data_IF_941588576668
#
_entry.id   IF_941588576668
#
_cell.length_a   1.000
_cell.length_b   1.000
_cell.length_c   1.000
_cell.angle_alpha   90.00
_cell.angle_beta   90.00
_cell.angle_gamma   90.00
#
_symmetry.space_group_name_H-M   'P 1'
#
loop_
_entity.id
_entity.type
_entity.pdbx_description
1 polymer ?
#
# COMPACT_ATOMS: atom_id res chain seq x y z
N UNK A 1 -13.41 1.07 12.55
CA UNK A 1 -12.06 1.65 11.65
C UNK A 1 -11.67 2.58 12.95
N UNK A 2 -10.04 2.10 13.08
CA UNK A 2 -9.22 2.77 13.94
C UNK A 2 -8.36 4.10 13.27
N UNK A 3 -7.94 3.49 12.44
CA UNK A 3 -7.07 4.51 11.61
C UNK A 3 -7.06 4.45 9.95
N UNK A 4 -6.98 5.42 9.41
CA UNK A 4 -6.81 5.66 7.70
C UNK A 4 -5.48 6.42 7.57
N UNK A 5 -4.95 5.08 6.71
CA UNK A 5 -3.88 5.63 5.79
C UNK A 5 -4.74 5.97 4.57
N UNK A 6 -4.09 7.03 3.46
CA UNK A 6 -4.15 7.59 2.21
C UNK A 6 -3.12 6.77 0.92
N UNK A 7 -3.06 6.46 0.62
CA UNK A 7 -2.07 6.23 -0.83
C UNK A 7 -2.75 7.05 -2.07
N UNK A 8 -2.27 6.97 -2.93
CA UNK A 8 -2.37 7.55 -4.58
C UNK A 8 -2.88 6.86 -4.89
N UNK A 9 -2.38 6.11 -5.53
CA UNK A 9 -2.59 5.20 -7.03
C UNK A 9 -2.17 3.51 -6.52
N UNK A 10 -2.86 2.43 -6.50
CA UNK A 10 -2.11 1.03 -6.69
C UNK A 10 -0.94 1.03 -7.36
N UNK A 11 0.21 0.17 -6.97
CA UNK A 11 1.15 -0.43 -7.85
C UNK A 11 0.43 -1.06 -8.88
N UNK A 12 1.75 -0.71 -10.27
CA UNK A 12 1.26 -0.69 -12.18
C UNK A 12 2.30 -2.43 -12.16
N UNK A 13 2.92 -2.86 -11.31
CA UNK A 13 3.76 -3.83 -11.86
C UNK A 13 2.89 -5.10 -11.37
N UNK A 14 2.69 -6.66 -12.34
CA UNK A 14 1.90 -7.58 -12.26
C UNK A 14 2.28 -8.26 -10.52
N UNK A 15 1.03 -8.17 -10.05
CA UNK A 15 1.17 -9.18 -8.56
C UNK A 15 1.63 -8.54 -7.61
N UNK A 16 1.90 -7.45 -7.43
CA UNK A 16 1.85 -6.05 -6.96
C UNK A 16 0.76 -5.83 -6.32
N UNK A 17 -0.15 -4.92 -6.80
CA UNK A 17 -1.28 -4.94 -5.86
C UNK A 17 -2.54 -5.43 -5.38
N UNK A 18 -3.06 -5.54 -4.37
CA UNK A 18 -3.68 -6.19 -3.54
C UNK A 18 -4.93 -5.83 -3.09
N UNK A 19 -5.10 -4.49 -3.53
CA UNK A 19 -6.54 -3.60 -2.91
C UNK A 19 -6.54 -2.92 -1.75
N UNK A 20 -4.98 -3.01 -1.14
CA UNK A 20 -4.36 -1.99 0.22
C UNK A 20 -3.53 -0.83 -0.24
N UNK A 21 -3.63 0.42 0.30
CA UNK A 21 -2.87 1.36 -0.22
C UNK A 21 -1.30 0.67 1.13
N UNK A 22 -0.52 1.09 -0.22
CA UNK A 22 0.73 0.98 0.01
C UNK A 22 1.40 -0.76 0.21
N UNK A 23 0.56 -1.51 0.39
CA UNK A 23 0.90 -3.06 0.99
C UNK A 23 1.04 -3.56 -0.71
N UNK A 24 1.73 -4.47 -0.09
CA UNK A 24 2.29 -5.71 -1.59
C UNK A 24 2.10 -7.04 -1.19
N UNK A 25 2.04 -8.28 -1.55
CA UNK A 25 2.54 -9.76 -0.50
C UNK A 25 3.79 -9.65 -1.03
N UNK A 26 3.97 -10.60 0.55
CA UNK A 26 5.57 -10.88 0.77
C UNK A 26 6.36 -11.42 -0.12
N UNK A 27 6.41 -12.12 -1.14
CA UNK A 27 6.24 -12.89 -2.18
C UNK A 27 7.36 -11.61 -3.04
N UNK A 28 6.67 -10.32 -3.40
CA UNK A 28 7.04 -9.33 -3.97
C UNK A 28 8.03 -8.43 -3.57
N UNK A 29 9.19 -8.28 -3.71
CA UNK A 29 10.30 -6.99 -2.81
C UNK A 29 8.98 -5.64 -2.45
N UNK A 30 9.38 -5.29 -1.33
CA UNK A 30 8.70 -3.86 -0.94
C UNK A 30 9.23 -3.13 -1.61
N UNK A 31 7.98 -2.03 -2.13
CA UNK A 31 8.56 -1.09 -2.70
C UNK A 31 9.22 0.46 -1.99
N UNK A 32 9.97 1.39 -2.93
CA UNK A 32 10.60 1.99 -1.98
C UNK A 32 9.78 3.05 -1.22
N UNK A 33 8.46 3.22 -1.08
CA UNK A 33 7.51 4.10 -0.31
C UNK A 33 7.48 3.19 0.64
N UNK A 34 7.23 1.89 0.85
CA UNK A 34 6.82 0.77 1.77
C UNK A 34 7.95 0.43 2.61
N UNK A 35 9.26 0.76 1.68
CA UNK A 35 10.66 0.71 2.74
C UNK A 35 10.56 1.54 3.61
N UNK A 36 10.09 2.86 3.24
CA UNK A 36 10.33 4.00 4.22
C UNK A 36 9.17 4.19 5.28
N UNK A 37 8.30 3.49 4.98
CA UNK A 37 7.00 3.41 6.02
C UNK A 37 7.94 2.01 6.88
N UNK A 38 8.37 0.91 6.61
CA UNK A 38 9.23 0.43 7.67
C UNK A 38 10.15 0.47 8.19
N UNK A 39 11.22 1.28 7.63
CA UNK A 39 11.93 2.31 8.17
C UNK A 39 11.32 2.96 9.52
N UNK A 40 10.29 3.91 9.70
CA UNK A 40 9.84 4.67 10.89
C UNK A 40 9.45 3.95 11.63
N UNK A 41 8.76 2.69 11.19
CA UNK A 41 8.07 1.87 11.69
C UNK A 41 9.23 0.86 12.82
N UNK A 42 10.15 0.86 12.42
CA UNK A 42 11.35 0.25 13.08
C UNK A 42 12.04 0.95 13.84
N UNK A 43 11.98 2.10 13.45
CA UNK A 43 12.66 3.21 14.64
C UNK A 43 11.30 3.77 15.81
N UNK A 44 10.42 3.63 15.32
CA UNK A 44 9.53 3.83 16.61
C UNK A 44 8.84 3.16 17.39
N UNK A 45 8.61 1.72 16.61
CA UNK A 45 7.75 0.77 17.49
C UNK A 45 8.66 -0.65 17.07
N UNK A 46 9.36 -0.84 16.46
CA UNK A 46 10.29 -2.30 16.17
C UNK A 46 10.09 -2.70 14.72
N UNK A 47 11.02 -3.77 14.68
CA UNK A 47 11.07 -3.99 13.47
C UNK A 47 10.07 -5.20 12.80
N UNK A 48 9.26 -5.15 11.79
CA UNK A 48 7.83 -6.13 11.18
C UNK A 48 9.26 -7.15 10.54
N UNK A 49 8.27 -8.17 10.73
CA UNK A 49 8.75 -9.66 9.71
C UNK A 49 7.96 -9.59 8.48
N UNK A 50 7.15 -9.15 8.16
CA UNK A 50 6.04 -8.94 7.11
C UNK A 50 6.13 -7.74 7.11
N UNK A 51 6.17 -7.39 4.84
CA UNK A 51 5.90 -6.06 4.81
C UNK A 51 4.43 -5.85 4.05
N UNK A 52 3.30 -7.36 3.95
CA UNK A 52 2.30 -6.96 3.78
C UNK A 52 1.58 -6.45 4.95
N UNK A 53 0.58 -5.49 4.66
CA UNK A 53 -0.29 -4.65 5.35
C UNK A 53 -1.70 -5.29 6.03
N UNK A 54 -1.86 -6.82 5.15
CA UNK A 54 -2.93 -7.12 5.52
C UNK A 54 -3.79 -7.40 6.93
N UNK A 55 -2.73 -7.76 7.88
CA UNK A 55 -2.78 -7.71 9.47
C UNK A 55 -2.99 -6.30 9.80
N UNK A 56 -2.81 -5.06 9.36
CA UNK A 56 -3.62 -3.84 9.78
C UNK A 56 -5.17 -3.35 9.11
N UNK A 57 -5.20 -4.12 7.93
CA UNK A 57 -6.88 -4.24 7.38
C UNK A 57 -7.28 -4.63 8.67
N UNK A 58 -7.03 -5.80 9.28
CA UNK A 58 -8.35 -6.86 9.82
C UNK A 58 -7.99 -6.35 11.28
N UNK A 59 -7.31 -5.24 11.37
CA UNK A 59 -7.21 -4.69 12.74
C UNK A 59 -8.01 -3.35 12.71
N UNK A 60 -8.57 -3.18 11.47
CA UNK A 60 -9.56 -2.10 11.51
C UNK A 60 -8.47 -0.70 10.91
N UNK A 61 -7.65 -0.75 10.06
CA UNK A 61 -7.07 0.32 9.60
C UNK A 61 -7.15 0.22 8.43
N UNK A 62 -8.01 1.21 7.71
CA UNK A 62 -8.32 1.67 6.37
C UNK A 62 -7.18 1.71 5.96
N UNK A 63 -6.80 1.11 4.52
CA UNK A 63 -5.74 1.46 3.75
C UNK A 63 -6.23 1.77 2.33
N UNK A 64 -6.27 2.90 2.11
CA UNK A 64 -7.32 3.49 0.79
C UNK A 64 -6.36 4.16 0.01
N UNK A 65 -6.50 4.09 -1.34
CA UNK A 65 -5.72 4.49 -2.22
C UNK A 65 -7.13 5.39 -2.96
N UNK A 66 -6.18 6.63 -3.43
CA UNK A 66 -7.49 7.55 -3.90
C UNK A 66 -7.76 7.25 -4.80
N UNK A 67 -7.22 6.47 -5.93
CA UNK A 67 -7.67 5.57 -7.35
C UNK A 67 -8.17 4.35 -6.69
N UNK A 68 -8.88 3.52 -7.00
CA UNK A 68 -9.09 2.05 -6.94
C UNK A 68 -8.47 1.47 -8.15
N UNK A 69 -7.92 2.03 -9.11
CA UNK A 69 -7.20 1.22 -10.65
C UNK A 69 -6.39 2.17 -10.93
N UNK A 70 -5.66 1.31 -11.79
CA UNK A 70 -4.60 1.79 -12.45
C UNK A 70 -4.41 1.16 -13.89
N UNK A 71 -3.98 1.31 -14.61
CA UNK A 71 -3.46 1.17 -16.38
C UNK A 71 -2.39 0.43 -16.23
N UNK A 72 -1.82 -1.03 -16.32
CA UNK A 72 -0.69 -1.87 -16.66
C UNK A 72 0.57 -0.79 -17.28
N UNK A 73 1.37 -0.28 -16.18
CA UNK A 73 2.81 0.80 -16.97
C UNK A 73 2.37 2.08 -17.02
N UNK A 74 1.20 2.20 -16.12
CA UNK A 74 0.57 4.11 -16.68
C UNK A 74 0.46 4.28 -14.96
N UNK A 75 1.36 4.96 -14.57
CA UNK A 75 1.48 5.61 -13.03
C UNK A 75 0.46 7.38 -13.33
N UNK A 76 -0.33 7.37 -12.34
CA UNK A 76 -1.75 7.89 -12.39
C UNK A 76 -2.41 7.68 -13.69
N UNK A 77 -3.04 6.81 -14.60
CA UNK A 77 -3.50 6.65 -15.65
C UNK A 77 -5.16 7.15 -15.68
N UNK A 78 -5.81 6.81 -14.00
CA UNK A 78 -7.12 6.96 -13.55
C UNK A 78 -7.25 8.30 -12.53
N UNK A 79 -6.07 8.97 -12.78
CA UNK A 79 -6.03 10.17 -11.19
C UNK A 79 -7.15 11.63 -11.98
N UNK A 80 -8.16 11.71 -11.68
CA UNK A 80 -9.35 12.66 -12.14
C UNK A 80 -10.51 11.52 -12.69
N UNK A 81 -10.56 10.88 -12.74
CA UNK A 81 -12.00 10.03 -12.80
C UNK A 81 -12.36 9.74 -12.06
N UNK A 82 -13.76 10.15 -12.07
CA UNK A 82 -14.62 10.20 -10.80
C UNK A 82 -15.06 8.54 -10.26
N UNK A 83 -13.93 8.35 -8.88
CA UNK A 83 -14.19 7.16 -8.25
C UNK A 83 -15.04 7.17 -7.00
#
# INVERSE_FOLDING_TARGET
VQGVILGQDPYHGPGQAQGLSFSVPDAIPAPPSLQNILKELADDIGVKKSHDLTAWAEQGVLLLNACLTVPAGQANGHSGQIW
#
